data_IF_371363123135
#
_entry.id   IF_371363123135
#
_cell.length_a   1.000
_cell.length_b   1.000
_cell.length_c   1.000
_cell.angle_alpha   90.00
_cell.angle_beta   90.00
_cell.angle_gamma   90.00
#
_symmetry.space_group_name_H-M   'P 1'
#
loop_
_entity.id
_entity.type
_entity.pdbx_description
1 polymer ?
#
# COMPACT_ATOMS: atom_id res chain seq x y z
N UNK A 1 13.27 -9.73 1.94
CA UNK A 1 12.17 -10.93 2.29
C UNK A 1 11.88 -10.87 3.54
N UNK A 2 12.68 -9.99 4.46
CA UNK A 2 12.29 -9.70 5.87
C UNK A 2 10.54 -9.29 6.06
N UNK A 3 10.87 -8.00 5.29
CA UNK A 3 9.52 -7.02 5.34
C UNK A 3 8.37 -7.49 4.59
N UNK A 4 8.75 -8.54 3.72
CA UNK A 4 6.94 -9.26 3.27
C UNK A 4 6.40 -10.37 4.74
N UNK A 5 7.23 -10.57 5.10
CA UNK A 5 6.99 -11.89 6.26
C UNK A 5 6.35 -11.08 7.24
N UNK A 6 7.21 -9.84 7.77
CA UNK A 6 6.57 -8.96 8.24
C UNK A 6 4.94 -8.62 8.56
N UNK A 7 4.95 -8.23 7.27
CA UNK A 7 3.89 -7.74 6.45
C UNK A 7 2.50 -8.70 6.64
N UNK A 8 2.94 -9.87 5.59
CA UNK A 8 1.86 -10.79 5.97
C UNK A 8 1.24 -11.26 7.30
N UNK A 9 2.14 -11.28 8.10
CA UNK A 9 1.88 -11.44 9.98
C UNK A 9 1.04 -10.44 10.39
N UNK A 10 1.69 -9.16 10.06
CA UNK A 10 1.21 -7.77 10.84
C UNK A 10 0.15 -7.46 10.38
N UNK A 11 -0.14 -7.56 8.83
CA UNK A 11 -1.67 -6.82 8.14
C UNK A 11 -0.52 -5.43 7.77
N UNK A 12 0.09 -4.98 8.21
CA UNK A 12 0.51 -3.55 8.30
C UNK A 12 1.97 -3.48 8.18
N UNK A 13 2.81 -2.45 7.42
CA UNK A 13 3.94 -2.01 7.23
C UNK A 13 4.08 -0.74 7.55
N UNK A 14 4.82 -0.70 9.17
CA UNK A 14 5.49 1.05 9.97
C UNK A 14 6.90 1.36 9.00
N UNK A 15 6.71 2.52 8.01
CA UNK A 15 8.01 2.85 7.54
C UNK A 15 8.13 4.27 7.49
N UNK A 16 8.47 4.34 9.06
CA UNK A 16 9.33 6.01 9.20
C UNK A 16 7.35 6.99 9.15
N UNK A 17 7.65 7.79 8.32
CA UNK A 17 6.26 8.36 7.96
C UNK A 17 5.54 8.38 7.56
N UNK A 18 5.27 6.78 6.78
CA UNK A 18 3.70 6.40 6.86
C UNK A 18 3.78 5.19 7.16
N UNK A 19 2.62 4.11 7.37
CA UNK A 19 1.92 2.98 7.38
C UNK A 19 0.97 2.84 6.41
N UNK A 20 1.18 1.29 5.67
CA UNK A 20 0.67 0.43 4.96
C UNK A 20 0.13 -0.11 5.24
N UNK A 21 -1.21 -0.68 4.66
CA UNK A 21 -2.35 -1.89 5.22
C UNK A 21 -2.46 -2.36 3.94
N UNK A 22 -3.08 -4.00 3.98
CA UNK A 22 -3.22 -4.19 2.86
C UNK A 22 -4.69 -4.73 3.50
N UNK A 23 -6.23 -3.94 2.92
CA UNK A 23 -7.70 -4.45 3.22
C UNK A 23 -7.85 -5.13 2.79
N UNK A 24 -8.49 -6.34 3.24
CA UNK A 24 -9.18 -7.28 2.78
C UNK A 24 -10.62 -7.67 3.10
N UNK A 25 -11.40 -7.78 2.92
CA UNK A 25 -12.74 -8.29 3.58
C UNK A 25 -12.91 -9.39 2.66
N UNK A 26 -13.20 -10.26 3.58
CA UNK A 26 -14.03 -11.54 3.46
C UNK A 26 -15.23 -11.39 3.81
N UNK A 27 -16.16 -10.57 3.17
CA UNK A 27 -17.94 -10.72 3.48
C UNK A 27 -18.41 -11.56 2.27
N UNK A 28 -19.02 -12.53 1.88
CA UNK A 28 -20.04 -13.27 0.93
C UNK A 28 -20.88 -12.34 0.57
N UNK A 29 -21.10 -10.98 1.57
CA UNK A 29 -21.95 -10.44 1.30
C UNK A 29 -22.09 -8.80 0.55
N UNK A 30 -20.53 -8.70 0.80
CA UNK A 30 -20.38 -7.11 0.41
C UNK A 30 -18.86 -7.68 -0.15
N UNK A 31 -18.53 -7.95 -1.62
CA UNK A 31 -17.24 -7.89 -1.95
C UNK A 31 -16.39 -6.68 -2.28
N UNK A 32 -15.74 -6.27 -1.42
CA UNK A 32 -15.11 -5.27 -1.43
C UNK A 32 -13.44 -5.42 -2.18
N UNK A 33 -13.27 -5.29 -3.03
CA UNK A 33 -11.99 -5.28 -4.01
C UNK A 33 -10.73 -4.81 -2.22
N UNK A 34 -9.53 -6.09 -2.92
CA UNK A 34 -8.93 -5.30 -2.04
C UNK A 34 -8.07 -4.18 -2.21
N UNK A 35 -7.63 -3.21 -1.04
CA UNK A 35 -7.07 -2.23 -1.42
C UNK A 35 -5.97 -2.08 -0.48
N UNK A 36 -5.09 -1.29 -1.08
CA UNK A 36 -3.71 -0.92 -0.38
C UNK A 36 -3.41 0.26 0.19
N UNK A 37 -4.12 0.50 1.49
CA UNK A 37 -3.95 2.18 2.17
C UNK A 37 -2.59 2.35 2.56
N UNK A 38 -2.47 4.05 2.48
CA UNK A 38 -0.98 4.62 2.81
C UNK A 38 -1.64 5.71 3.36
N UNK A 39 -1.42 5.76 4.90
CA UNK A 39 -1.42 6.84 5.75
C UNK A 39 -0.08 7.53 5.63
N UNK A 40 -0.42 8.59 5.74
CA UNK A 40 1.10 9.72 5.50
C UNK A 40 0.52 10.25 6.97
N UNK A 41 1.23 9.83 7.65
CA UNK A 41 1.83 10.38 9.61
C UNK A 41 1.99 12.27 9.56
N UNK A 42 2.76 12.86 8.68
CA UNK A 42 3.18 13.68 8.66
C UNK A 42 2.10 14.87 8.26
N UNK A 43 1.11 14.69 7.11
CA UNK A 43 0.25 15.37 6.86
C UNK A 43 -1.56 14.93 7.60
N UNK A 44 -1.79 13.93 8.06
CA UNK A 44 -2.95 13.28 8.77
C UNK A 44 -3.34 12.87 7.96
N UNK A 45 -3.05 12.29 6.48
CA UNK A 45 -4.23 12.12 5.36
C UNK A 45 -4.12 10.34 5.46
N UNK A 46 -5.26 10.04 4.56
CA UNK A 46 -5.07 8.48 3.95
C UNK A 46 -4.79 8.71 2.51
N UNK A 47 -4.55 7.56 1.59
CA UNK A 47 -4.52 7.36 0.51
C UNK A 47 -4.27 6.31 0.27
N UNK A 48 -5.06 6.00 -0.84
CA UNK A 48 -5.31 4.48 -1.67
C UNK A 48 -4.18 4.28 -2.89
N UNK A 49 -4.11 3.30 -3.20
CA UNK A 49 -3.20 2.72 -4.91
C UNK A 49 -4.74 2.82 -5.22
N UNK A 50 -4.70 3.40 -6.87
CA UNK A 50 -6.18 3.68 -7.92
C UNK A 50 -5.78 2.80 -9.09
N UNK A 51 -5.46 1.47 -8.13
CA UNK A 51 -5.72 -0.05 -9.46
C UNK A 51 -6.72 -0.51 -9.12
N UNK A 52 -7.59 -0.93 -10.06
CA UNK A 52 -8.51 -2.34 -10.10
C UNK A 52 -7.71 -3.35 -9.84
N UNK A 53 -7.61 -4.51 -8.97
CA UNK A 53 -7.03 -5.58 -8.63
C UNK A 53 -8.45 -7.17 -8.28
N UNK A 54 -8.34 -7.84 -9.03
CA UNK A 54 -8.77 -9.32 -8.94
C UNK A 54 -7.82 -10.18 -8.32
N UNK A 55 -8.10 -9.82 -7.08
CA UNK A 55 -7.58 -11.21 -6.18
C UNK A 55 -8.98 -11.61 -5.23
N UNK A 56 -9.17 -13.11 -5.83
CA UNK A 56 -9.97 -14.00 -5.10
C UNK A 56 -9.70 -14.78 -3.60
N UNK A 57 -8.65 -14.44 -2.65
CA UNK A 57 -8.24 -15.06 -1.72
C UNK A 57 -7.34 -13.86 -1.19
N UNK A 58 -6.47 -13.88 0.49
CA UNK A 58 -6.14 -13.44 0.47
C UNK A 58 -4.51 -13.17 0.03
N UNK A 59 -3.89 -14.62 -0.22
CA UNK A 59 -2.85 -14.49 -0.71
C UNK A 59 -2.49 -13.85 -1.79
N UNK A 60 -3.44 -14.20 -3.24
CA UNK A 60 -3.29 -12.95 -4.42
C UNK A 60 -3.29 -11.64 -3.90
N UNK A 61 -4.05 -11.19 -3.18
CA UNK A 61 -4.17 -9.85 -3.06
C UNK A 61 -2.97 -9.25 -1.81
N UNK A 62 -2.23 -10.26 -1.14
CA UNK A 62 -0.62 -10.37 -0.69
C UNK A 62 0.07 -10.09 -1.38
N UNK A 63 0.22 -11.01 -2.33
CA UNK A 63 0.85 -11.15 -3.74
C UNK A 63 1.01 -9.30 -4.36
N UNK A 64 -0.20 -9.10 -4.70
CA UNK A 64 -0.59 -7.88 -5.44
C UNK A 64 0.13 -6.47 -4.51
N UNK A 65 -0.39 -6.42 -3.27
CA UNK A 65 0.36 -5.64 -2.60
C UNK A 65 1.70 -5.46 -2.44
N UNK A 66 2.35 -6.70 -2.38
CA UNK A 66 3.98 -6.81 -2.53
C UNK A 66 4.25 -6.19 -3.71
N UNK A 67 3.67 -6.24 -4.90
CA UNK A 67 3.90 -6.14 -6.10
C UNK A 67 3.89 -4.59 -6.10
N UNK A 68 2.93 -4.09 -5.79
CA UNK A 68 2.64 -2.70 -5.90
C UNK A 68 3.87 -1.87 -4.58
N UNK A 69 4.28 -2.22 -3.38
CA UNK A 69 5.46 -1.97 -2.69
C UNK A 69 6.72 -1.96 -3.56
N UNK A 70 7.02 -3.33 -4.45
CA UNK A 70 8.10 -3.21 -4.82
C UNK A 70 7.88 -1.86 -6.29
N UNK A 71 7.01 -1.84 -7.03
CA UNK A 71 7.01 -0.65 -7.94
C UNK A 71 7.03 0.48 -7.21
N UNK A 72 6.78 0.87 -6.41
CA UNK A 72 6.91 2.17 -5.75
C UNK A 72 8.37 2.13 -5.35
N UNK A 73 9.15 0.82 -4.83
CA UNK A 73 10.37 1.36 -4.26
C UNK A 73 10.95 1.43 -5.79
N UNK A 74 11.02 0.80 -6.86
CA UNK A 74 11.43 0.88 -8.17
C UNK A 74 11.58 2.36 -8.81
N UNK A 75 10.27 2.85 -8.24
CA UNK A 75 9.91 4.25 -8.92
C UNK A 75 9.07 3.97 -10.09
N UNK A 76 8.52 2.85 -10.04
CA UNK A 76 7.71 2.64 -11.41
C UNK A 76 6.31 4.12 -10.76
N UNK A 77 5.41 4.19 -11.79
CA UNK A 77 4.52 4.81 -12.02
C UNK A 77 3.15 4.38 -10.62
N UNK A 78 2.94 4.79 -9.84
CA UNK A 78 1.67 3.95 -8.83
C UNK A 78 1.18 5.17 -8.83
N UNK A 79 -0.31 5.13 -8.94
CA UNK A 79 -1.23 6.00 -8.91
C UNK A 79 -1.66 6.00 -7.29
N UNK A 80 -1.73 7.21 -6.48
CA UNK A 80 -2.28 7.49 -5.28
C UNK A 80 -3.43 8.48 -5.04
N UNK A 81 -4.28 7.99 -4.21
CA UNK A 81 -5.61 9.12 -4.27
C UNK A 81 -5.83 9.60 -2.67
N UNK A 82 -6.26 10.08 -2.38
CA UNK A 82 -7.47 9.99 -1.28
C UNK A 82 -8.78 10.86 -1.31
N UNK A 83 -9.25 11.31 -0.77
CA UNK A 83 -10.54 11.69 -1.04
C UNK A 83 -10.68 13.04 -1.66
N UNK A 84 -9.69 13.92 -1.40
CA UNK A 84 -9.41 15.28 -2.49
C UNK A 84 -9.03 14.85 -3.42
N UNK A 85 -8.32 13.82 -3.93
CA UNK A 85 -8.27 13.74 -5.52
C UNK A 85 -6.43 13.10 -5.64
N UNK A 86 -5.68 13.40 -6.47
CA UNK A 86 -4.65 12.35 -6.42
C UNK A 86 -3.92 12.66 -5.40
N UNK A 87 -2.92 11.98 -5.28
CA UNK A 87 -1.60 12.12 -4.07
C UNK A 87 -0.78 13.57 -4.63
N UNK A 88 -0.26 14.55 -4.21
CA UNK A 88 0.91 15.21 -4.34
C UNK A 88 2.26 14.55 -4.58
N UNK A 89 2.93 15.17 -5.34
CA UNK A 89 4.34 14.22 -5.98
C UNK A 89 5.46 14.32 -4.78
N UNK A 90 5.10 15.40 -3.88
CA UNK A 90 6.42 15.09 -2.42
C UNK A 90 5.77 14.17 -1.76
N UNK A 91 4.34 13.72 -1.91
CA UNK A 91 3.89 12.24 -0.45
C UNK A 91 5.04 11.38 -1.36
N UNK A 92 4.92 11.08 -3.13
CA UNK A 92 5.03 10.25 -3.63
C UNK A 92 6.35 10.20 -3.44
N UNK A 93 7.35 11.02 -3.19
CA UNK A 93 8.39 10.82 -3.32
C UNK A 93 8.86 10.53 -2.11
N UNK A 94 8.38 10.98 -1.08
CA UNK A 94 9.08 10.36 0.61
C UNK A 94 8.57 9.35 0.89
N UNK A 95 6.93 8.76 -0.03
CA UNK A 95 6.59 7.45 0.33
C UNK A 95 8.00 6.34 -0.24
N UNK A 96 8.37 6.43 -1.37
CA UNK A 96 9.50 5.88 -2.31
C UNK A 96 10.82 6.02 -1.23
N UNK A 97 11.10 7.19 -0.68
CA UNK A 97 12.28 7.60 0.10
C UNK A 97 12.53 6.42 1.72
N UNK A 98 11.22 6.50 2.17
CA UNK A 98 11.22 5.48 3.22
C UNK A 98 10.51 4.18 2.81
N UNK A 99 10.09 3.78 1.71
CA UNK A 99 9.97 2.17 1.21
C UNK A 99 11.36 1.37 0.57
N UNK A 100 12.00 2.54 0.07
CA UNK A 100 13.71 2.09 -0.01
C UNK A 100 14.66 1.42 0.98
N UNK A 101 14.17 1.46 2.25
CA UNK A 101 14.94 1.27 3.36
C UNK A 101 14.77 0.14 3.74
N UNK A 102 13.09 -0.83 3.37
CA UNK A 102 13.20 -2.19 3.81
C UNK A 102 13.78 -3.09 2.76
N UNK A 103 14.44 -2.77 1.30
CA UNK A 103 15.41 -3.24 0.42
C UNK A 103 16.91 -3.26 1.19
N UNK A 104 17.30 -2.14 1.79
CA UNK A 104 18.34 -1.35 2.11
C UNK A 104 18.87 -2.43 3.48
#
# INVERSE_FOLDING_TARGET
>A
MEWKEKFKREGFLDVGDFIIELIYVDCPCEPLPPMLAIYDKKEDEWYRVDERVEANNYTEAFEWACSVIERIIRGDNVSLVSIDGPAPDPVLKRLRENLSKLTS
#
